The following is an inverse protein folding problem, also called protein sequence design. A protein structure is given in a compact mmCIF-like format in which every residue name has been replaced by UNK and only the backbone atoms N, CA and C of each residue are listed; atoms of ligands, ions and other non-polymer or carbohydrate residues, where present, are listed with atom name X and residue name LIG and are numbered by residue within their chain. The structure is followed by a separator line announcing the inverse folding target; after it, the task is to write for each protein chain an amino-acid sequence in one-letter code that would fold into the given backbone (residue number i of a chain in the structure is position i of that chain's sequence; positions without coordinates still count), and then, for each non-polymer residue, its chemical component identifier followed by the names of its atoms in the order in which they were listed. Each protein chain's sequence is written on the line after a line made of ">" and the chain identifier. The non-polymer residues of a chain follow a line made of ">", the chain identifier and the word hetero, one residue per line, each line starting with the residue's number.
data_IF_485076552379
#
_entry.id   IF_485076552379
#
_cell.length_a   1.000
_cell.length_b   1.000
_cell.length_c   1.000
_cell.angle_alpha   90.00
_cell.angle_beta   90.00
_cell.angle_gamma   90.00
#
_symmetry.space_group_name_H-M   'P 1'
#
loop_
_entity.id
_entity.type
_entity.pdbx_description
1 polymer ?
#
# COMPACT_ATOMS: atom_id res chain seq x y z
N UNK A 1 6.89 -14.20 -17.07
CA UNK A 1 5.72 -13.63 -16.04
C UNK A 1 5.77 -12.03 -16.04
N UNK A 2 7.10 -11.47 -15.88
CA UNK A 2 7.21 -10.17 -16.41
C UNK A 2 5.89 -9.09 -17.07
N UNK A 3 5.69 -10.10 -18.34
CA UNK A 3 4.54 -9.60 -19.75
C UNK A 3 2.93 -9.21 -18.79
N UNK A 4 2.76 -10.63 -17.69
CA UNK A 4 1.57 -10.54 -17.63
C UNK A 4 1.45 -9.27 -16.19
N UNK A 5 2.63 -9.26 -15.76
CA UNK A 5 2.28 -7.95 -14.80
C UNK A 5 2.58 -6.24 -15.13
N UNK A 6 3.22 -6.33 -16.12
CA UNK A 6 3.71 -5.04 -17.12
C UNK A 6 1.16 -4.50 -17.88
N UNK A 7 0.77 -5.40 -18.16
CA UNK A 7 -0.59 -5.88 -18.69
C UNK A 7 -1.64 -5.54 -17.60
N UNK A 8 -1.14 -5.82 -16.35
CA UNK A 8 -2.23 -5.98 -15.08
C UNK A 8 -2.05 -4.40 -14.58
N UNK A 9 -1.00 -3.75 -14.86
CA UNK A 9 -0.64 -2.49 -14.15
C UNK A 9 -1.36 -1.67 -15.50
N UNK A 10 -0.93 -1.92 -16.56
CA UNK A 10 -1.62 -1.08 -17.80
C UNK A 10 -3.09 -0.83 -17.80
N UNK A 11 -3.78 -1.85 -16.90
CA UNK A 11 -5.06 -2.06 -17.13
C UNK A 11 -5.73 -1.05 -16.13
N UNK A 12 -5.36 -1.16 -15.10
CA UNK A 12 -5.54 -0.26 -13.56
C UNK A 12 -5.09 1.02 -14.02
N UNK A 13 -4.18 1.62 -14.90
CA UNK A 13 -3.36 2.87 -15.40
C UNK A 13 -4.81 3.32 -15.90
N UNK A 14 -5.25 2.49 -17.28
CA UNK A 14 -6.38 2.79 -18.58
C UNK A 14 -7.76 2.65 -17.59
N UNK A 15 -7.84 2.54 -16.40
CA UNK A 15 -9.32 2.48 -15.79
C UNK A 15 -9.12 3.51 -14.90
N UNK A 16 -8.00 4.15 -14.28
CA UNK A 16 -7.90 5.15 -13.46
C UNK A 16 -7.97 6.58 -14.28
N UNK A 17 -7.45 6.35 -15.42
CA UNK A 17 -7.52 7.62 -16.35
C UNK A 17 -8.89 7.59 -16.71
N UNK A 18 -9.41 6.83 -17.44
CA UNK A 18 -10.78 6.46 -17.60
C UNK A 18 -11.82 7.49 -16.42
N UNK A 19 -11.55 6.84 -15.61
CA UNK A 19 -12.42 7.61 -14.09
C UNK A 19 -12.18 9.15 -13.94
N UNK A 20 -10.49 9.43 -14.15
CA UNK A 20 -10.56 10.80 -14.10
C UNK A 20 -10.96 11.68 -15.09
N UNK A 21 -10.96 11.19 -16.83
CA UNK A 21 -11.68 12.09 -17.60
C UNK A 21 -13.09 11.92 -16.99
N UNK A 22 -13.94 11.19 -16.89
CA UNK A 22 -15.05 11.04 -16.99
C UNK A 22 -15.92 12.19 -16.04
N UNK A 23 -14.75 11.97 -14.94
CA UNK A 23 -14.73 12.72 -13.79
C UNK A 23 -14.80 14.82 -14.18
N UNK A 24 -13.51 14.76 -14.82
CA UNK A 24 -13.57 16.19 -15.42
C UNK A 24 -14.80 16.63 -16.28
N UNK A 25 -14.73 15.46 -17.50
CA UNK A 25 -15.92 15.78 -18.17
C UNK A 25 -17.63 16.23 -17.44
N UNK A 26 -18.05 15.79 -16.34
CA UNK A 26 -18.69 15.11 -15.38
C UNK A 26 -19.22 16.96 -14.96
N UNK A 27 -17.51 17.33 -13.93
CA UNK A 27 -17.62 18.79 -13.38
C UNK A 27 -17.98 19.82 -14.41
N UNK A 28 -17.24 19.91 -15.72
CA UNK A 28 -17.37 21.01 -17.21
C UNK A 28 -18.71 20.49 -17.22
N UNK A 29 -19.77 19.76 -17.47
CA UNK A 29 -21.02 19.06 -17.58
C UNK A 29 -21.87 19.95 -17.05
N UNK A 30 -21.90 20.07 -15.44
CA UNK A 30 -22.35 20.61 -14.42
C UNK A 30 -22.21 22.48 -14.54
N UNK A 31 -20.68 22.83 -14.97
CA UNK A 31 -20.52 23.97 -14.61
C UNK A 31 -21.56 25.00 -16.11
N UNK A 32 -21.15 23.74 -17.04
CA UNK A 32 -21.95 24.82 -18.01
C UNK A 32 -23.24 24.32 -18.25
N UNK A 33 -24.46 23.63 -17.55
CA UNK A 33 -25.35 23.84 -17.22
C UNK A 33 -26.16 24.62 -16.31
N UNK A 34 -25.14 25.41 -15.21
CA UNK A 34 -25.45 26.60 -13.96
C UNK A 34 -25.34 27.45 -15.04
N UNK A 35 -24.37 27.90 -16.09
CA UNK A 35 -23.95 29.02 -16.73
C UNK A 35 -25.21 29.23 -17.96
N UNK A 36 -25.71 27.78 -18.50
CA UNK A 36 -27.41 28.50 -19.14
C UNK A 36 -28.39 28.51 -18.43
N UNK A 37 -28.60 27.68 -17.21
CA UNK A 37 -29.90 28.77 -16.24
C UNK A 37 -29.14 29.73 -15.76
N UNK A 38 -28.27 30.27 -15.13
CA UNK A 38 -28.07 31.82 -15.02
C UNK A 38 -28.27 32.78 -16.31
N UNK A 39 -28.20 32.44 -17.68
CA UNK A 39 -28.11 33.65 -19.02
C UNK A 39 -29.95 33.14 -18.80
N UNK A 40 -30.48 31.73 -18.59
CA UNK A 40 -32.23 32.03 -18.75
C UNK A 40 -32.54 32.97 -17.83
N UNK A 41 -32.10 33.27 -16.26
CA UNK A 41 -32.73 34.25 -15.39
C UNK A 41 -32.50 35.45 -15.53
N UNK A 42 -31.13 35.83 -16.39
CA UNK A 42 -30.75 37.00 -16.80
C UNK A 42 -31.85 37.67 -17.80
N UNK A 43 -32.38 36.84 -19.12
CA UNK A 43 -33.05 37.18 -20.46
C UNK A 43 -34.46 37.47 -19.74
N UNK A 44 -34.51 36.54 -18.69
CA UNK A 44 -35.94 36.67 -18.18
C UNK A 44 -36.24 37.98 -17.43
N UNK A 45 -35.06 38.55 -16.63
CA UNK A 45 -35.33 40.34 -16.40
C UNK A 45 -35.37 40.45 -17.05
N UNK A 46 -34.47 40.70 -18.70
CA UNK A 46 -34.50 41.51 -19.80
C UNK A 46 -35.97 41.92 -20.33
N UNK A 47 -36.33 40.45 -20.44
CA UNK A 47 -37.68 40.47 -20.98
C UNK A 47 -39.05 41.58 -20.27
N UNK A 48 -38.57 41.48 -18.85
CA UNK A 48 -39.77 42.19 -17.56
C UNK A 48 -39.22 43.80 -17.83
N UNK A 49 -38.00 43.80 -18.24
CA UNK A 49 -37.50 45.31 -18.93
C UNK A 49 -38.57 45.68 -20.12
N UNK A 50 -38.78 44.97 -20.96
CA UNK A 50 -39.15 45.30 -22.26
C UNK A 50 -40.65 45.72 -22.17
N UNK A 51 -41.13 44.53 -20.84
CA UNK A 51 -42.49 45.03 -20.90
C UNK A 51 -43.40 46.09 -19.83
N UNK A 52 -42.28 46.41 -18.82
CA UNK A 52 -42.17 47.73 -18.56
C UNK A 52 -41.95 48.77 -19.14
N UNK A 53 -41.42 48.86 -20.22
CA UNK A 53 -41.59 49.86 -20.59
C UNK A 53 -42.40 49.88 -21.75
N UNK A 54 -43.26 49.00 -22.32
CA UNK A 54 -44.40 48.99 -23.02
C UNK A 54 -45.90 49.37 -22.17
N UNK A 55 -45.51 49.20 -20.75
CA UNK A 55 -46.47 49.47 -19.60
C UNK A 55 -46.08 50.62 -19.72
N UNK A 56 -44.99 51.28 -19.24
CA UNK A 56 -44.91 53.03 -19.02
C UNK A 56 -45.30 54.02 -20.40
N UNK A 57 -45.37 53.15 -21.57
CA UNK A 57 -45.95 53.94 -22.52
C UNK A 57 -47.27 53.90 -22.61
N UNK A 58 -47.52 52.73 -22.29
CA UNK A 58 -49.48 52.77 -22.40
C UNK A 58 -49.71 53.73 -21.29
N UNK A 59 -49.83 53.78 -19.69
CA UNK A 59 -49.77 54.36 -19.07
C UNK A 59 -49.92 55.96 -19.53
N UNK A 60 -48.51 56.55 -20.15
CA UNK A 60 -48.67 57.80 -20.48
C UNK A 60 -49.88 58.08 -21.71
N UNK A 61 -50.04 56.92 -22.29
CA UNK A 61 -50.70 57.43 -23.86
C UNK A 61 -52.19 57.51 -22.59
N UNK A 62 -52.47 56.77 -21.69
CA UNK A 62 -54.13 57.03 -21.05
C UNK A 62 -54.27 58.11 -20.45
N UNK A 63 -53.08 58.73 -19.67
CA UNK A 63 -52.91 59.59 -18.45
C UNK A 63 -53.00 61.14 -19.40
N UNK A 64 -52.62 61.08 -20.55
CA UNK A 64 -52.22 62.23 -21.50
C UNK A 64 -53.65 62.66 -22.66
N UNK A 65 -54.63 61.23 -22.53
CA UNK A 65 -56.25 61.74 -23.05
C UNK A 65 -57.11 62.16 -21.74
N UNK A 66 -56.60 62.26 -20.88
CA UNK A 66 -57.29 62.93 -19.46
C UNK A 66 -56.90 64.47 -19.60
N UNK A 67 -55.70 65.36 -20.02
CA UNK A 67 -55.02 66.53 -19.78
C UNK A 67 -54.36 66.65 -20.85
N UNK A 68 -54.71 67.51 -22.17
CA UNK A 68 -54.12 67.90 -23.08
C UNK A 68 -52.96 69.00 -22.87
N UNK A 69 -51.63 68.45 -23.62
CA UNK A 69 -51.06 69.27 -24.08
C UNK A 69 -49.51 69.19 -24.02
N UNK A 70 -49.52 67.70 -23.63
CA UNK A 70 -47.96 67.26 -24.36
C UNK A 70 -47.71 65.40 -24.86
N UNK A 71 -47.88 65.35 -25.68
CA UNK A 71 -47.76 64.11 -25.93
C UNK A 71 -46.54 63.27 -25.48
N UNK A 72 -46.04 61.79 -24.57
CA UNK A 72 -45.21 61.69 -24.24
C UNK A 72 -44.52 61.20 -26.15
N UNK A 73 -43.15 61.71 -25.78
CA UNK A 73 -42.22 61.45 -27.10
C UNK A 73 -41.17 60.49 -26.62
N UNK A 74 -41.68 58.68 -27.81
CA UNK A 74 -41.27 57.93 -27.52
C UNK A 74 -40.38 57.66 -28.69
N UNK A 75 -39.08 57.59 -28.65
CA UNK A 75 -37.88 58.12 -30.04
C UNK A 75 -37.35 56.24 -29.34
N UNK A 76 -37.51 55.02 -30.38
CA UNK A 76 -36.55 53.82 -30.11
C UNK A 76 -36.36 53.15 -28.56
N UNK A 77 -37.55 52.85 -28.72
CA UNK A 77 -37.64 52.43 -26.29
C UNK A 77 -37.01 53.45 -25.56
N UNK A 78 -37.03 54.97 -25.79
CA UNK A 78 -36.58 55.94 -25.21
C UNK A 78 -38.10 56.69 -24.55
N UNK A 79 -38.05 56.92 -23.33
CA UNK A 79 -39.41 57.63 -22.77
C UNK A 79 -38.61 59.33 -22.45
N UNK A 80 -39.47 59.82 -23.01
CA UNK A 80 -39.50 61.33 -22.67
C UNK A 80 -40.55 61.51 -21.58
N UNK A 81 -40.39 62.41 -20.83
CA UNK A 81 -41.64 62.72 -19.99
C UNK A 81 -41.28 64.05 -18.56
N UNK A 82 -42.40 64.73 -17.96
CA UNK A 82 -42.09 65.63 -17.18
C UNK A 82 -42.18 65.27 -16.19
N UNK A 83 -43.61 64.06 -15.92
CA UNK A 83 -43.80 63.75 -14.25
C UNK A 83 -43.10 62.25 -14.33
N UNK A 84 -42.10 62.67 -14.08
CA UNK A 84 -41.34 61.48 -13.51
C UNK A 84 -41.81 60.77 -11.94
N UNK A 85 -42.45 61.22 -11.09
CA UNK A 85 -42.34 60.77 -9.87
C UNK A 85 -43.71 59.75 -9.57
N UNK A 86 -44.84 60.14 -10.16
CA UNK A 86 -46.01 59.17 -10.42
C UNK A 86 -45.58 57.88 -11.14
N UNK A 87 -44.97 58.05 -12.58
CA UNK A 87 -44.62 57.16 -13.20
C UNK A 87 -43.15 55.94 -12.54
N UNK A 88 -42.52 56.54 -12.05
CA UNK A 88 -41.36 55.95 -10.88
C UNK A 88 -41.71 55.10 -9.69
N UNK A 89 -43.13 55.86 -9.34
CA UNK A 89 -43.97 54.68 -7.92
C UNK A 89 -44.60 53.67 -8.50
N UNK A 90 -45.25 53.77 -9.74
CA UNK A 90 -46.14 52.53 -10.75
C UNK A 90 -44.93 51.49 -10.98
N UNK A 91 -43.95 51.65 -11.50
CA UNK A 91 -43.17 51.20 -11.77
C UNK A 91 -42.47 50.39 -10.89
N UNK A 92 -42.28 50.96 -9.86
CA UNK A 92 -41.27 50.52 -9.17
C UNK A 92 -42.13 49.21 -8.14
N UNK A 93 -43.45 49.33 -7.80
CA UNK A 93 -44.47 48.88 -7.19
C UNK A 93 -44.58 47.34 -8.21
N UNK A 94 -44.72 47.58 -9.00
CA UNK A 94 -44.60 46.46 -10.29
C UNK A 94 -43.69 45.96 -10.89
N UNK A 95 -42.44 46.24 -11.25
CA UNK A 95 -41.19 45.30 -11.26
C UNK A 95 -40.48 45.94 -10.23
N UNK A 96 -40.51 45.15 -9.31
CA UNK A 96 -39.57 45.50 -8.17
C UNK A 96 -37.94 45.09 -8.75
N UNK A 97 -37.77 44.75 -9.18
CA UNK A 97 -36.69 43.93 -10.32
C UNK A 97 -35.42 44.87 -10.93
N UNK A 98 -36.19 45.77 -11.40
CA UNK A 98 -36.01 46.94 -11.89
C UNK A 98 -35.91 47.75 -11.09
N UNK A 99 -34.14 49.06 -11.47
CA UNK A 99 -34.00 49.95 -11.13
C UNK A 99 -34.50 50.90 -11.83
N UNK A 100 -34.91 52.31 -11.60
CA UNK A 100 -35.79 53.33 -11.67
C UNK A 100 -34.71 54.39 -12.15
N UNK A 101 -34.21 55.09 -13.42
CA UNK A 101 -33.40 56.50 -13.05
C UNK A 101 -33.87 57.15 -14.45
N UNK A 102 -33.90 58.43 -14.21
CA UNK A 102 -33.92 59.11 -15.30
C UNK A 102 -32.71 60.02 -15.42
N UNK A 103 -32.30 59.96 -17.15
CA UNK A 103 -31.15 61.25 -17.48
C UNK A 103 -31.88 62.45 -18.25
N UNK A 104 -31.12 63.72 -17.50
CA UNK A 104 -31.90 64.67 -18.28
C UNK A 104 -31.28 64.78 -19.66
N UNK A 105 -31.65 65.09 -20.54
CA UNK A 105 -31.70 64.88 -21.85
C UNK A 105 -31.67 66.70 -22.28
N UNK A 106 -30.46 67.22 -22.10
CA UNK A 106 -29.89 68.90 -22.62
C UNK A 106 -30.71 69.39 -23.81
N UNK A 107 -30.60 68.38 -24.94
CA UNK A 107 -30.91 68.93 -26.39
C UNK A 107 -32.66 69.04 -26.06
N UNK A 108 -33.60 68.11 -26.06
CA UNK A 108 -35.06 68.13 -26.02
C UNK A 108 -35.39 68.84 -24.50
N UNK A 109 -34.90 68.97 -23.68
CA UNK A 109 -34.94 69.82 -22.24
C UNK A 109 -35.81 69.23 -21.86
N UNK A 110 -36.09 67.76 -21.58
CA UNK A 110 -36.46 66.47 -21.07
C UNK A 110 -36.23 65.34 -20.16
N UNK A 111 -36.60 64.71 -19.32
CA UNK A 111 -36.17 63.46 -18.50
C UNK A 111 -36.44 62.54 -19.51
N UNK A 112 -35.70 61.76 -19.95
CA UNK A 112 -35.61 59.73 -20.16
C UNK A 112 -35.38 58.70 -19.39
N UNK A 113 -36.45 57.94 -19.29
CA UNK A 113 -36.81 57.12 -18.67
C UNK A 113 -35.71 56.41 -18.83
N UNK A 114 -34.92 55.98 -17.88
CA UNK A 114 -33.78 54.51 -18.52
C UNK A 114 -34.46 53.53 -16.92
N UNK A 115 -34.46 52.31 -17.49
CA UNK A 115 -34.77 50.82 -16.79
C UNK A 115 -33.38 50.07 -16.69
N UNK A 116 -32.92 49.83 -15.42
CA UNK A 116 -32.12 48.69 -15.88
C UNK A 116 -32.45 47.78 -14.63
N UNK A 117 -31.39 46.89 -14.58
CA UNK A 117 -31.40 45.66 -13.97
C UNK A 117 -31.24 46.31 -12.34
N UNK A 118 -31.55 45.71 -10.82
CA UNK A 118 -31.05 46.47 -10.15
C UNK A 118 -29.75 45.73 -9.94
N UNK A 119 -29.07 46.84 -9.39
CA UNK A 119 -27.71 46.27 -9.36
C UNK A 119 -27.09 45.47 -8.30
N UNK A 120 -28.07 45.12 -6.95
CA UNK A 120 -27.37 44.47 -6.00
C UNK A 120 -28.13 42.69 -6.76
N UNK A 121 -29.20 42.50 -7.72
CA UNK A 121 -30.08 41.60 -7.77
C UNK A 121 -29.05 41.02 -9.34
N UNK A 122 -28.01 41.86 -9.83
CA UNK A 122 -27.24 41.34 -10.78
C UNK A 122 -26.01 41.15 -10.02
N UNK A 123 -25.63 41.72 -9.06
CA UNK A 123 -24.33 41.23 -7.98
C UNK A 123 -24.61 40.14 -7.84
N UNK A 124 -25.99 39.47 -6.66
CA UNK A 124 -26.45 38.56 -5.98
C UNK A 124 -26.74 37.41 -6.77
N UNK A 125 -27.25 37.33 -8.35
CA UNK A 125 -26.53 36.18 -9.51
C UNK A 125 -25.15 35.66 -9.71
N UNK A 126 -24.53 36.46 -9.57
CA UNK A 126 -23.05 36.65 -10.16
C UNK A 126 -22.98 36.00 -9.00
N UNK A 127 -22.67 35.97 -7.75
CA UNK A 127 -22.26 36.19 -6.34
C UNK A 127 -22.44 34.11 -6.68
N UNK A 128 -23.69 34.03 -6.56
CA UNK A 128 -24.32 32.50 -6.53
C UNK A 128 -23.36 31.68 -7.68
N UNK A 129 -23.69 32.02 -8.38
CA UNK A 129 -23.24 31.42 -9.72
C UNK A 129 -21.68 31.21 -9.81
N UNK A 130 -20.97 32.07 -9.10
CA UNK A 130 -19.18 32.04 -8.57
C UNK A 130 -19.35 31.39 -7.02
N UNK A 131 -19.80 31.24 -6.43
CA UNK A 131 -20.16 30.00 -5.46
C UNK A 131 -20.31 28.91 -5.85
N UNK A 132 -21.73 28.40 -6.67
CA UNK A 132 -21.55 27.13 -7.60
C UNK A 132 -20.58 26.49 -8.17
N UNK A 133 -20.03 27.99 -9.14
CA UNK A 133 -19.05 27.05 -9.38
C UNK A 133 -17.48 26.86 -8.67
N UNK A 134 -17.53 27.35 -7.55
CA UNK A 134 -16.16 26.96 -6.93
C UNK A 134 -16.85 25.72 -6.26
N UNK A 135 -18.06 25.26 -5.46
CA UNK A 135 -18.15 24.35 -4.96
C UNK A 135 -18.10 22.92 -6.10
N UNK A 136 -18.47 23.34 -7.37
CA UNK A 136 -18.57 21.84 -7.98
C UNK A 136 -17.12 21.81 -8.44
N UNK A 137 -15.80 22.94 -8.48
CA UNK A 137 -14.45 22.43 -9.11
C UNK A 137 -13.83 22.02 -7.70
N UNK A 138 -14.29 22.23 -6.42
CA UNK A 138 -13.75 21.58 -5.47
C UNK A 138 -14.19 19.93 -5.38
N UNK A 139 -15.62 20.14 -5.29
CA UNK A 139 -15.95 18.58 -5.63
C UNK A 139 -14.98 17.70 -6.17
N UNK A 140 -15.15 17.89 -7.59
CA UNK A 140 -14.57 17.46 -8.86
C UNK A 140 -13.39 17.53 -8.44
N UNK A 141 -12.21 18.00 -7.69
CA UNK A 141 -10.69 17.99 -7.10
C UNK A 141 -10.96 16.69 -6.09
N UNK A 142 -11.49 16.81 -4.85
CA UNK A 142 -11.89 16.27 -3.82
C UNK A 142 -11.76 14.55 -4.62
N UNK A 143 -12.98 14.48 -5.35
CA UNK A 143 -13.39 13.20 -6.18
C UNK A 143 -12.14 12.64 -6.93
N UNK A 144 -11.78 13.40 -7.48
CA UNK A 144 -10.18 13.41 -8.37
C UNK A 144 -9.31 13.01 -7.26
N UNK A 145 -9.04 13.01 -6.52
CA UNK A 145 -7.51 13.21 -5.48
C UNK A 145 -7.92 12.12 -4.43
N UNK A 146 -9.60 11.50 -4.36
CA UNK A 146 -9.81 10.35 -3.95
C UNK A 146 -9.40 8.83 -4.62
N UNK A 147 -9.65 9.40 -5.83
CA UNK A 147 -9.53 8.67 -7.07
C UNK A 147 -8.27 7.85 -7.26
N UNK A 148 -7.17 8.93 -6.99
CA UNK A 148 -5.91 8.89 -7.39
C UNK A 148 -5.32 7.81 -6.19
N UNK A 149 -5.37 8.12 -4.78
CA UNK A 149 -4.87 7.48 -3.58
C UNK A 149 -5.55 6.12 -3.24
N UNK A 150 -6.47 6.18 -4.17
CA UNK A 150 -7.37 4.19 -4.49
C UNK A 150 -6.62 3.49 -5.05
N UNK A 151 -6.17 4.47 -6.43
CA UNK A 151 -5.26 3.58 -7.47
C UNK A 151 -4.34 3.33 -7.03
N UNK A 152 -3.53 4.15 -6.40
CA UNK A 152 -2.01 3.72 -5.73
C UNK A 152 -2.10 2.85 -4.46
N UNK A 153 -3.16 2.92 -4.05
CA UNK A 153 -3.47 1.65 -2.91
C UNK A 153 -3.51 0.27 -3.54
N UNK A 154 -4.38 0.58 -4.72
CA UNK A 154 -4.73 -0.71 -5.21
C UNK A 154 -3.48 -1.41 -5.71
N UNK A 155 -2.78 -0.11 -6.68
CA UNK A 155 -1.38 -0.37 -7.29
C UNK A 155 -0.21 -1.28 -6.23
N UNK A 156 -0.32 -0.96 -4.94
CA UNK A 156 0.71 -1.66 -3.96
C UNK A 156 0.14 -2.71 -3.60
N UNK A 157 -1.44 -2.52 -3.09
CA UNK A 157 -1.65 -3.94 -3.35
C UNK A 157 -1.54 -5.17 -4.13
N UNK A 158 -1.67 -4.80 -4.93
CA UNK A 158 -1.91 -5.87 -6.64
C UNK A 158 -0.03 -5.80 -6.44
N UNK A 159 0.34 -5.71 -6.47
CA UNK A 159 2.40 -5.87 -6.78
C UNK A 159 2.97 -6.28 -5.43
N UNK A 160 2.18 -6.16 -4.13
CA UNK A 160 2.21 -7.22 -3.22
C UNK A 160 1.35 -8.64 -3.25
N UNK A 161 0.57 -8.31 -3.74
CA UNK A 161 0.31 -10.19 -4.20
C UNK A 161 0.42 -10.59 -4.82
N UNK A 162 1.28 -10.31 -6.22
CA UNK A 162 2.35 -10.72 -6.99
C UNK A 162 3.81 -11.38 -6.70
N UNK A 163 4.11 -10.77 -6.33
CA UNK A 163 5.30 -10.69 -5.09
C UNK A 163 5.06 -12.06 -3.87
N UNK A 164 4.40 -12.50 -3.45
CA UNK A 164 3.59 -13.32 -2.34
C UNK A 164 3.24 -14.30 -3.20
N UNK A 165 2.68 -14.62 -4.34
CA UNK A 165 2.67 -15.24 -5.48
C UNK A 165 3.56 -15.90 -5.53
N UNK A 166 4.60 -15.39 -6.54
CA UNK A 166 6.16 -15.37 -7.05
C UNK A 166 6.94 -16.49 -5.90
N UNK A 167 7.03 -16.02 -4.84
CA UNK A 167 7.26 -16.73 -3.56
C UNK A 167 7.22 -18.17 -3.15
N UNK A 168 5.47 -18.04 -3.22
CA UNK A 168 5.07 -18.94 -2.51
C UNK A 168 5.03 -20.24 -3.78
N UNK A 169 5.31 -19.57 -5.48
CA UNK A 169 5.28 -20.71 -6.31
C UNK A 169 6.86 -21.13 -6.46
N UNK A 170 7.77 -20.56 -6.38
CA UNK A 170 9.21 -20.81 -6.48
C UNK A 170 9.40 -21.70 -4.66
N UNK A 171 8.77 -21.49 -4.00
CA UNK A 171 9.01 -22.22 -2.46
C UNK A 171 8.22 -24.26 -3.05
N UNK A 172 7.21 -24.08 -4.23
CA UNK A 172 6.94 -25.25 -4.24
C UNK A 172 7.57 -25.67 -4.97
N UNK A 173 8.21 -25.74 -5.80
CA UNK A 173 9.24 -25.80 -7.11
C UNK A 173 10.72 -26.02 -6.41
N UNK A 174 10.83 -25.41 -4.94
CA UNK A 174 12.36 -25.92 -4.40
C UNK A 174 12.08 -26.95 -3.70
N UNK A 175 10.71 -26.83 -2.77
CA UNK A 175 10.87 -28.28 -1.77
C UNK A 175 10.48 -29.19 -2.83
N UNK A 176 9.60 -29.64 -3.90
CA UNK A 176 9.15 -30.55 -4.45
C UNK A 176 10.71 -31.07 -5.06
N UNK A 177 11.90 -29.99 -5.16
CA UNK A 177 13.49 -30.24 -5.90
C UNK A 177 13.78 -31.21 -4.88
N UNK A 178 13.91 -30.37 -3.48
CA UNK A 178 14.85 -31.02 -2.59
C UNK A 178 13.95 -32.45 -1.99
N UNK A 179 12.77 -32.52 -2.12
CA UNK A 179 11.87 -33.80 -1.55
C UNK A 179 12.38 -34.99 -2.70
N UNK A 180 12.39 -34.65 -3.96
CA UNK A 180 13.15 -35.82 -4.73
C UNK A 180 14.19 -35.94 -5.05
N UNK A 181 14.85 -35.30 -4.43
CA UNK A 181 16.72 -35.77 -4.44
C UNK A 181 16.44 -37.06 -3.35
N UNK A 182 16.15 -37.03 -2.26
CA UNK A 182 16.32 -38.01 -0.86
C UNK A 182 15.60 -39.12 -1.64
N UNK A 183 14.61 -38.67 -1.73
CA UNK A 183 13.38 -40.00 -2.30
C UNK A 183 13.78 -40.77 -3.44
N UNK A 184 14.44 -40.14 -4.40
CA UNK A 184 15.50 -40.48 -5.60
C UNK A 184 16.39 -41.15 -4.95
N UNK A 185 17.40 -40.77 -4.32
CA UNK A 185 18.46 -41.32 -3.53
C UNK A 185 18.32 -42.74 -2.72
N UNK A 186 17.14 -42.75 -1.99
CA UNK A 186 16.77 -43.60 -1.02
C UNK A 186 16.18 -44.75 -1.85
N UNK A 187 16.13 -44.51 -2.94
CA UNK A 187 15.25 -45.81 -4.28
C UNK A 187 16.09 -46.18 -4.91
N UNK A 188 17.20 -45.55 -4.85
CA UNK A 188 18.49 -45.78 -5.92
C UNK A 188 19.00 -46.99 -4.58
N UNK A 189 19.08 -46.44 -3.54
CA UNK A 189 19.86 -47.22 -2.95
C UNK A 189 19.24 -48.50 -2.42
N UNK A 190 18.16 -48.65 -2.17
CA UNK A 190 16.74 -49.53 -1.79
C UNK A 190 17.08 -50.94 -3.05
N UNK A 191 16.80 -50.14 -4.51
CA UNK A 191 17.43 -51.31 -5.95
C UNK A 191 18.24 -51.89 -6.21
N UNK A 192 19.71 -50.98 -5.19
CA UNK A 192 21.18 -52.07 -5.31
C UNK A 192 20.67 -52.58 -4.49
N UNK A 193 20.46 -52.73 -3.33
CA UNK A 193 20.34 -53.71 -2.30
C UNK A 193 19.66 -55.23 -3.08
N UNK A 194 18.65 -54.75 -3.72
CA UNK A 194 17.97 -55.58 -3.92
C UNK A 194 18.74 -56.25 -5.23
N UNK A 195 19.22 -55.93 -6.35
CA UNK A 195 20.16 -56.19 -6.92
C UNK A 195 21.34 -57.49 -6.81
N UNK A 196 21.98 -56.38 -5.82
CA UNK A 196 23.44 -57.13 -5.64
C UNK A 196 23.42 -57.45 -4.20
N UNK A 197 23.33 -59.31 -4.08
CA UNK A 197 23.55 -59.44 -2.54
C UNK A 197 24.96 -60.12 -2.36
N UNK A 198 26.10 -58.49 -2.63
CA UNK A 198 27.45 -58.36 -1.42
C UNK A 198 26.83 -57.57 0.01
N UNK A 199 27.77 -58.53 0.61
CA UNK A 199 27.11 -58.39 2.14
C UNK A 199 27.81 -56.90 2.61
N UNK A 200 29.23 -56.77 1.98
CA UNK A 200 30.05 -55.55 2.12
C UNK A 200 29.47 -53.68 2.23
N UNK A 201 28.20 -54.54 1.14
CA UNK A 201 28.32 -52.72 0.72
C UNK A 201 26.41 -52.34 1.04
N UNK A 202 26.24 -53.59 1.98
CA UNK A 202 24.67 -53.25 2.48
C UNK A 202 24.29 -52.80 3.54
N UNK A 203 25.62 -52.26 4.66
CA UNK A 203 25.05 -51.43 5.48
C UNK A 203 25.56 -50.03 5.18
N UNK A 204 26.38 -49.70 4.24
CA UNK A 204 26.74 -48.73 3.43
C UNK A 204 25.12 -47.72 2.96
N UNK A 205 24.95 -48.78 2.20
CA UNK A 205 23.56 -48.57 1.07
C UNK A 205 22.22 -48.12 2.08
N UNK A 206 21.91 -48.96 3.34
CA UNK A 206 21.17 -48.75 4.26
C UNK A 206 21.49 -47.64 5.10
N UNK A 207 22.61 -47.14 5.24
CA UNK A 207 23.44 -45.99 5.97
C UNK A 207 22.63 -44.76 5.03
N UNK A 208 22.57 -44.94 3.75
CA UNK A 208 22.53 -43.65 2.58
C UNK A 208 20.63 -43.46 2.50
N UNK A 209 20.19 -45.02 2.90
CA UNK A 209 18.82 -44.80 2.81
C UNK A 209 18.44 -44.23 4.22
N UNK A 210 18.75 -44.16 5.41
CA UNK A 210 18.60 -43.68 6.39
C UNK A 210 18.79 -42.58 6.57
N UNK A 211 19.77 -42.03 6.50
CA UNK A 211 20.23 -40.77 6.46
C UNK A 211 19.24 -39.85 5.05
N UNK A 212 18.88 -40.06 3.96
CA UNK A 212 18.10 -39.37 3.33
C UNK A 212 17.11 -39.25 3.85
N UNK A 213 16.22 -40.59 4.31
CA UNK A 213 14.80 -40.62 5.16
C UNK A 213 14.60 -39.53 6.12
N UNK A 214 16.08 -39.17 7.48
CA UNK A 214 15.43 -38.54 8.06
C UNK A 214 15.73 -37.05 7.91
N UNK A 215 16.66 -37.05 6.56
CA UNK A 215 16.46 -35.24 5.65
C UNK A 215 15.53 -34.93 5.86
N UNK A 216 14.23 -36.43 4.74
CA UNK A 216 12.86 -35.97 4.45
C UNK A 216 12.05 -35.57 5.46
N UNK A 217 12.10 -36.23 6.64
CA UNK A 217 11.70 -36.08 7.96
C UNK A 217 11.81 -34.50 8.52
N UNK A 218 13.33 -34.54 8.56
CA UNK A 218 13.14 -32.98 8.71
C UNK A 218 12.38 -32.06 7.88
N UNK A 219 12.78 -31.91 6.69
CA UNK A 219 11.83 -30.74 5.93
C UNK A 219 10.86 -30.73 5.52
N UNK A 220 9.80 -31.97 5.99
CA UNK A 220 8.51 -31.99 6.63
C UNK A 220 8.53 -31.23 7.98
N UNK A 221 9.10 -32.10 8.49
CA UNK A 221 8.65 -31.05 10.18
C UNK A 221 9.16 -29.38 10.00
N UNK A 222 10.02 -28.95 9.32
CA UNK A 222 10.21 -27.11 9.42
C UNK A 222 9.08 -26.99 8.27
N UNK A 223 8.46 -27.39 7.13
CA UNK A 223 7.05 -27.23 6.40
C UNK A 223 5.88 -26.88 7.59
N UNK A 224 5.99 -28.17 7.88
CA UNK A 224 4.47 -28.19 8.95
C UNK A 224 4.79 -27.08 10.34
N UNK A 225 5.95 -26.77 11.02
CA UNK A 225 6.19 -25.63 11.69
C UNK A 225 5.63 -24.63 10.96
N UNK A 226 6.34 -24.20 9.94
CA UNK A 226 5.79 -22.92 9.23
C UNK A 226 4.15 -22.79 8.95
N UNK A 227 3.69 -24.12 8.92
CA UNK A 227 2.44 -23.85 8.66
C UNK A 227 1.36 -23.15 9.69
N UNK A 228 2.11 -24.27 11.02
CA UNK A 228 1.65 -23.56 12.27
C UNK A 228 1.89 -22.17 12.44
N UNK A 229 3.20 -21.52 12.52
CA UNK A 229 3.39 -20.64 12.98
C UNK A 229 1.97 -19.19 11.66
N UNK A 230 1.41 -20.07 10.64
CA UNK A 230 0.73 -18.83 9.77
C UNK A 230 -0.62 -19.42 10.76
N UNK A 231 -1.01 -19.92 11.09
CA UNK A 231 -2.28 -20.18 11.76
C UNK A 231 -2.68 -20.00 13.23
N UNK A 232 -1.68 -19.55 13.50
CA UNK A 232 -0.98 -19.16 14.92
C UNK A 232 -1.57 -20.19 15.50
N UNK A 233 -1.67 -21.11 15.79
CA UNK A 233 -1.62 -22.49 16.30
C UNK A 233 -0.38 -23.20 16.81
N UNK A 234 0.30 -22.08 17.62
CA UNK A 234 1.28 -22.56 18.55
C UNK A 234 1.16 -22.08 20.33
N UNK A 235 1.61 -22.66 21.14
CA UNK A 235 1.26 -22.75 22.07
C UNK A 235 2.93 -23.10 22.67
N UNK A 236 3.60 -22.28 22.64
CA UNK A 236 5.52 -22.42 23.55
C UNK A 236 5.01 -22.82 24.88
N UNK A 237 6.27 -23.99 25.17
CA UNK A 237 6.08 -24.13 26.27
C UNK A 237 7.52 -23.67 26.94
N UNK A 238 7.56 -22.13 27.73
CA UNK A 238 8.30 -22.05 28.24
C UNK A 238 8.74 -22.51 30.23
N UNK A 239 10.23 -22.62 29.61
CA UNK A 239 10.59 -23.28 30.68
C UNK A 239 11.69 -22.75 31.15
N UNK A 240 12.17 -22.77 32.51
CA UNK A 240 13.83 -22.35 32.34
C UNK A 240 14.70 -23.62 32.26
N UNK A 241 15.67 -23.07 31.66
CA UNK A 241 16.79 -23.67 30.84
C UNK A 241 18.13 -23.31 30.54
N UNK A 242 18.90 -24.10 30.20
CA UNK A 242 20.35 -23.80 30.57
C UNK A 242 20.32 -23.41 28.91
N UNK A 243 21.16 -22.61 28.37
CA UNK A 243 21.17 -22.60 27.18
C UNK A 243 22.04 -22.35 26.45
N UNK A 244 23.61 -22.24 27.34
CA UNK A 244 24.84 -22.78 26.96
C UNK A 244 24.47 -24.09 26.60
N UNK A 245 23.79 -25.12 26.96
CA UNK A 245 23.81 -26.88 27.40
C UNK A 245 23.07 -27.12 26.22
N UNK A 246 21.82 -26.17 25.87
CA UNK A 246 21.07 -26.63 24.25
C UNK A 246 22.01 -26.17 23.05
N UNK A 247 22.67 -25.29 22.76
CA UNK A 247 23.50 -25.03 22.42
C UNK A 247 24.48 -26.19 22.00
N UNK A 248 25.16 -26.69 22.93
CA UNK A 248 26.23 -27.97 22.85
C UNK A 248 25.58 -29.26 22.24
N UNK A 249 24.61 -29.32 22.92
CA UNK A 249 23.39 -30.62 22.62
C UNK A 249 23.28 -30.29 21.09
N UNK A 250 22.41 -29.40 20.62
CA UNK A 250 22.00 -29.43 19.05
C UNK A 250 23.28 -28.97 18.18
N UNK A 251 24.76 -29.08 18.54
CA UNK A 251 26.05 -28.96 17.58
C UNK A 251 25.67 -30.62 17.67
N UNK A 252 25.67 -31.46 19.01
CA UNK A 252 26.32 -33.04 18.92
C UNK A 252 25.05 -33.46 17.78
N UNK A 253 23.72 -33.14 18.17
CA UNK A 253 22.60 -33.83 17.48
C UNK A 253 22.57 -33.64 15.94
N UNK A 254 23.40 -32.53 15.42
CA UNK A 254 24.12 -32.07 14.07
C UNK A 254 24.58 -33.48 13.25
N UNK A 255 24.64 -34.34 13.93
CA UNK A 255 26.06 -35.05 13.21
C UNK A 255 26.97 -34.81 12.35
N UNK A 256 27.54 -33.35 12.08
CA UNK A 256 28.66 -32.84 11.55
C UNK A 256 29.74 -34.15 11.20
N UNK A 257 30.27 -33.68 10.02
CA UNK A 257 31.38 -34.27 9.48
C UNK A 257 32.49 -33.96 10.59
N UNK A 258 33.41 -34.47 10.76
CA UNK A 258 35.12 -34.27 11.77
C UNK A 258 34.96 -32.82 11.16
N UNK A 259 35.47 -32.21 10.06
CA UNK A 259 36.32 -31.43 9.34
C UNK A 259 35.31 -30.29 9.51
N UNK A 260 34.33 -30.33 9.62
CA UNK A 260 32.76 -29.08 9.62
C UNK A 260 32.99 -28.96 11.24
N UNK A 261 33.06 -29.99 11.66
CA UNK A 261 33.04 -29.59 13.43
C UNK A 261 34.35 -28.68 13.91
N UNK A 262 35.78 -28.63 13.23
CA UNK A 262 36.51 -28.21 13.35
C UNK A 262 36.41 -27.02 13.17
N UNK A 263 35.51 -26.60 12.48
CA UNK A 263 35.37 -25.33 11.69
C UNK A 263 34.51 -24.39 12.93
N UNK A 264 33.81 -24.95 14.11
CA UNK A 264 33.18 -24.40 14.85
C UNK A 264 34.02 -23.42 15.71
N UNK A 265 34.15 -22.70 16.22
CA UNK A 265 34.78 -21.51 17.39
C UNK A 265 34.19 -21.40 18.64
N UNK A 266 33.90 -22.08 19.24
CA UNK A 266 32.57 -21.38 20.42
C UNK A 266 33.48 -20.55 21.98
N UNK A 267 32.24 -19.44 21.89
CA UNK A 267 32.58 -18.69 22.99
C UNK A 267 31.18 -18.29 23.85
N UNK A 268 30.73 -19.15 24.80
CA UNK A 268 30.01 -19.63 25.17
C UNK A 268 30.23 -19.53 27.00
N UNK A 269 29.25 -18.54 27.26
CA UNK A 269 28.65 -18.23 29.04
C UNK A 269 27.81 -19.19 28.99
N UNK A 270 28.04 -19.79 30.53
CA UNK A 270 26.80 -20.63 31.19
C UNK A 270 25.72 -19.52 31.24
N UNK A 271 24.44 -19.55 30.70
CA UNK A 271 23.27 -19.21 30.86
C UNK A 271 21.76 -19.69 31.00
N UNK A 272 20.99 -18.83 32.13
CA UNK A 272 19.67 -19.46 32.21
C UNK A 272 19.04 -18.80 31.96
N UNK A 273 17.94 -18.98 31.02
CA UNK A 273 16.33 -18.11 30.01
C UNK A 273 15.14 -18.63 30.36
N UNK A 274 14.19 -18.01 30.63
CA UNK A 274 12.88 -19.01 30.23
C UNK A 274 12.60 -18.92 28.73
N UNK A 275 12.76 -20.49 28.15
CA UNK A 275 12.38 -20.73 26.87
C UNK A 275 11.54 -21.50 27.00
N UNK A 276 11.49 -21.51 25.61
CA UNK A 276 10.90 -23.05 25.28
C UNK A 276 12.11 -24.00 24.12
N UNK A 277 12.94 -25.03 24.63
CA UNK A 277 14.24 -25.26 24.55
C UNK A 277 14.12 -26.12 23.06
N UNK A 278 12.45 -26.74 22.32
CA UNK A 278 12.48 -27.01 21.34
C UNK A 278 12.66 -26.22 20.61
N UNK A 279 11.69 -25.27 20.18
CA UNK A 279 12.27 -23.73 19.26
C UNK A 279 13.65 -23.65 19.02
N UNK A 280 13.91 -23.17 20.54
CA UNK A 280 15.57 -22.78 20.19
C UNK A 280 16.49 -23.60 19.58
N UNK A 281 15.73 -24.89 19.65
CA UNK A 281 17.08 -26.06 19.31
C UNK A 281 17.10 -25.81 18.12
N UNK A 282 15.84 -25.23 17.03
CA UNK A 282 15.44 -25.16 15.73
C UNK A 282 16.31 -23.98 15.58
N UNK A 283 15.70 -22.79 16.17
CA UNK A 283 16.44 -21.37 15.85
C UNK A 283 18.28 -21.67 15.97
N UNK A 284 19.15 -22.21 16.68
CA UNK A 284 20.61 -22.37 16.70
C UNK A 284 20.99 -23.74 15.21
N UNK A 285 19.87 -24.35 15.20
CA UNK A 285 20.54 -25.71 13.85
C UNK A 285 20.28 -24.80 12.63
N UNK A 286 19.47 -23.74 12.84
CA UNK A 286 19.15 -23.22 11.43
C UNK A 286 20.30 -22.42 10.79
N UNK A 287 20.75 -21.56 11.80
CA UNK A 287 21.92 -20.45 12.12
C UNK A 287 23.22 -21.16 11.58
N UNK A 288 23.41 -22.62 12.47
CA UNK A 288 24.60 -23.07 12.31
C UNK A 288 24.58 -23.79 11.02
N UNK A 289 23.67 -24.77 10.19
CA UNK A 289 23.57 -25.26 8.84
C UNK A 289 23.73 -23.90 8.15
N UNK A 290 23.16 -23.06 8.22
CA UNK A 290 23.03 -21.84 7.02
C UNK A 290 25.33 -21.30 7.12
N UNK A 291 25.42 -20.93 8.63
CA UNK A 291 26.74 -20.55 8.05
C UNK A 291 27.68 -21.26 7.96
N UNK A 292 27.49 -22.89 8.37
CA UNK A 292 28.14 -23.50 7.44
C UNK A 292 27.98 -24.06 6.03
N UNK A 293 27.07 -23.86 5.21
CA UNK A 293 26.41 -23.78 4.17
C UNK A 293 27.17 -22.70 3.44
N UNK A 294 26.90 -21.55 3.66
CA UNK A 294 26.96 -20.25 2.79
C UNK A 294 28.75 -19.77 3.44
N UNK A 295 29.31 -20.26 4.13
CA UNK A 295 30.58 -20.24 4.91
C UNK A 295 31.94 -20.89 4.02
N UNK A 296 31.67 -21.03 3.04
CA UNK A 296 32.69 -21.85 2.06
C UNK A 296 33.82 -22.65 2.79
N UNK A 297 33.76 -23.41 3.51
CA UNK A 297 34.47 -24.30 4.38
C UNK A 297 35.14 -23.27 5.12
N UNK A 298 35.07 -22.03 5.69
CA UNK A 298 35.93 -21.06 6.47
C UNK A 298 34.83 -21.35 7.62
N UNK A 299 35.92 -20.38 8.92
CA UNK A 299 35.37 -20.80 10.43
C UNK A 299 34.25 -20.27 10.56
N UNK A 300 33.31 -20.48 11.66
CA UNK A 300 32.07 -20.00 11.98
C UNK A 300 32.42 -19.73 13.39
N UNK A 301 32.05 -18.56 14.23
CA UNK A 301 32.22 -18.33 15.54
C UNK A 301 30.72 -18.33 15.80
N UNK A 302 30.60 -19.15 16.95
CA UNK A 302 29.12 -18.96 17.77
C UNK A 302 29.46 -18.26 19.36
N UNK A 303 29.13 -17.64 19.48
CA UNK A 303 29.43 -16.71 21.01
C UNK A 303 27.67 -16.37 21.74
N UNK A 304 27.65 -16.71 22.75
CA UNK A 304 26.31 -16.64 23.39
C UNK A 304 27.26 -16.04 25.03
N UNK A 305 26.51 -14.73 25.01
CA UNK A 305 26.85 -13.78 26.19
C UNK A 305 25.44 -13.16 26.71
N UNK A 306 25.48 -13.41 28.42
CA UNK A 306 24.69 -12.57 29.27
C UNK A 306 24.96 -11.21 29.27
N UNK A 307 23.94 -10.57 29.23
CA UNK A 307 23.70 -8.99 29.17
C UNK A 307 22.52 -8.86 30.60
N UNK A 308 22.29 -7.52 30.95
CA UNK A 308 21.80 -7.35 32.19
C UNK A 308 20.35 -7.91 32.26
N UNK A 309 19.38 -8.20 31.70
CA UNK A 309 18.31 -8.57 30.77
C UNK A 309 17.79 -9.44 29.99
N UNK A 310 18.86 -9.60 29.31
CA UNK A 310 18.82 -10.46 27.57
C UNK A 310 20.31 -11.31 27.84
N UNK A 311 19.48 -12.33 27.11
CA UNK A 311 21.00 -13.50 26.16
C UNK A 311 21.01 -13.00 24.99
N UNK A 312 22.03 -13.07 24.58
CA UNK A 312 22.74 -12.38 23.19
C UNK A 312 23.68 -13.67 22.61
N UNK A 313 22.70 -14.70 22.03
CA UNK A 313 23.15 -15.57 20.93
C UNK A 313 23.56 -14.80 19.60
N UNK A 314 24.88 -14.70 18.95
CA UNK A 314 25.73 -14.64 17.87
C UNK A 314 26.25 -15.50 17.04
N UNK A 315 25.86 -16.07 15.78
CA UNK A 315 26.54 -16.63 14.72
C UNK A 315 26.97 -16.40 13.92
N UNK A 316 28.29 -16.12 13.39
CA UNK A 316 29.39 -15.40 12.37
C UNK A 316 30.36 -16.23 11.33
N UNK A 317 29.84 -16.33 10.32
CA UNK A 317 30.80 -16.61 9.31
C UNK A 317 31.17 -16.01 8.58
N UNK A 318 32.16 -16.28 7.68
CA UNK A 318 33.01 -15.69 6.73
C UNK A 318 32.82 -16.13 5.45
N UNK A 319 31.44 -15.92 4.85
CA UNK A 319 31.17 -16.50 3.62
C UNK A 319 31.17 -15.32 2.70
N UNK A 320 29.96 -15.41 1.93
CA UNK A 320 29.59 -14.50 0.48
C UNK A 320 29.06 -13.49 1.09
N UNK A 321 28.68 -13.54 2.55
CA UNK A 321 28.19 -12.06 2.98
C UNK A 321 26.25 -12.16 1.57
N UNK A 322 25.52 -10.88 2.86
CA UNK A 322 24.39 -11.02 2.06
C UNK A 322 24.12 -9.48 1.52
N UNK A 323 24.01 -9.10 0.33
CA UNK A 323 23.66 -7.91 0.26
C UNK A 323 22.77 -6.66 1.02
N UNK A 324 22.92 -5.65 1.36
CA UNK A 324 22.02 -4.79 2.14
C UNK A 324 20.18 -4.69 1.58
N UNK A 325 20.23 -4.96 0.23
CA UNK A 325 18.84 -4.87 -0.38
C UNK A 325 18.14 -6.11 -0.06
N UNK A 326 19.18 -7.44 0.46
CA UNK A 326 18.63 -9.00 0.81
C UNK A 326 18.23 -8.51 2.47
N UNK A 327 19.00 -8.00 2.50
CA UNK A 327 18.84 -8.19 4.22
C UNK A 327 17.79 -8.03 5.43
N UNK A 328 16.70 -6.53 4.68
CA UNK A 328 15.37 -7.16 4.96
C UNK A 328 14.22 -8.21 4.82
N UNK A 329 14.77 -8.78 3.35
CA UNK A 329 13.86 -10.12 2.61
C UNK A 329 14.26 -11.42 3.14
N UNK A 330 15.53 -11.90 3.82
CA UNK A 330 15.60 -12.94 4.19
C UNK A 330 15.33 -13.54 5.27
N UNK A 331 14.54 -13.17 5.97
CA UNK A 331 13.96 -13.55 7.38
C UNK A 331 12.45 -13.58 6.66
N UNK A 332 11.90 -13.54 5.42
CA UNK A 332 10.30 -13.38 4.70
C UNK A 332 10.42 -15.41 4.13
N UNK A 333 9.24 -15.85 4.74
CA UNK A 333 9.20 -16.92 4.10
C UNK A 333 9.36 -17.45 2.58
N UNK A 334 9.45 -18.41 2.46
CA UNK A 334 10.22 -18.56 1.04
C UNK A 334 11.37 -17.55 0.50
N UNK A 335 11.92 -16.30 1.16
CA UNK A 335 12.98 -15.88 0.87
C UNK A 335 14.33 -16.59 0.25
N UNK A 336 14.95 -16.64 -1.08
CA UNK A 336 16.05 -17.30 -1.30
C UNK A 336 17.00 -15.86 -1.90
N UNK A 337 18.45 -15.75 -1.81
CA UNK A 337 19.04 -14.70 -2.20
C UNK A 337 19.56 -15.17 -4.23
N UNK A 338 19.58 -14.46 -4.76
CA UNK A 338 19.53 -14.81 -6.23
C UNK A 338 18.55 -15.45 -7.13
N UNK A 339 18.72 -15.43 -8.57
CA UNK A 339 17.74 -16.17 -9.36
C UNK A 339 17.48 -17.44 -9.16
N UNK A 340 16.70 -18.14 -9.37
CA UNK A 340 16.35 -19.41 -9.08
C UNK A 340 17.01 -20.04 -10.06
N UNK A 341 17.46 -20.07 -11.38
CA UNK A 341 18.04 -20.90 -12.35
C UNK A 341 19.81 -20.74 -12.07
N UNK A 342 20.15 -19.96 -11.54
CA UNK A 342 21.91 -19.56 -11.09
C UNK A 342 22.00 -20.21 -9.34
N UNK A 343 21.03 -20.54 -8.97
CA UNK A 343 21.49 -20.93 -7.41
C UNK A 343 22.29 -22.36 -7.49
N UNK A 344 23.33 -22.21 -6.78
CA UNK A 344 24.20 -23.79 -6.52
C UNK A 344 23.74 -24.38 -5.41
N UNK A 345 22.92 -23.61 -4.27
CA UNK A 345 23.02 -24.46 -3.08
C UNK A 345 21.90 -24.66 -2.73
N UNK A 346 21.29 -25.89 -2.32
CA UNK A 346 19.90 -26.11 -1.80
C UNK A 346 19.23 -26.02 -1.00
N UNK A 347 17.58 -25.41 -0.62
CA UNK A 347 17.24 -25.22 0.53
C UNK A 347 15.75 -24.58 0.53
N UNK A 348 14.71 -24.79 1.26
CA UNK A 348 13.54 -24.16 1.28
C UNK A 348 13.16 -23.13 1.53
N UNK A 349 13.94 -21.74 2.13
CA UNK A 349 14.00 -20.69 2.44
C UNK A 349 12.96 -20.79 3.48
N UNK A 350 12.76 -21.42 4.74
CA UNK A 350 12.28 -21.56 5.81
C UNK A 350 12.83 -21.19 7.08
N UNK A 351 14.07 -21.77 6.50
CA UNK A 351 15.16 -21.95 7.99
C UNK A 351 15.15 -20.71 8.70
N UNK A 352 15.32 -19.30 8.08
CA UNK A 352 15.54 -17.81 8.79
C UNK A 352 14.07 -17.62 9.05
N UNK A 353 13.39 -17.66 8.10
CA UNK A 353 12.21 -17.11 8.28
C UNK A 353 10.99 -18.41 9.34
N UNK A 354 11.78 -19.14 10.06
CA UNK A 354 11.41 -19.74 11.33
C UNK A 354 12.42 -19.47 12.47
N UNK A 355 13.64 -18.70 12.44
CA UNK A 355 14.39 -18.27 13.33
C UNK A 355 13.73 -17.10 13.24
N UNK A 356 13.51 -16.34 12.71
CA UNK A 356 12.69 -14.66 13.42
C UNK A 356 11.05 -14.90 14.01
N UNK A 357 10.37 -16.28 13.30
CA UNK A 357 9.31 -16.57 13.98
C UNK A 357 9.33 -16.50 15.39
N UNK A 358 10.26 -17.95 15.82
CA UNK A 358 10.78 -18.44 17.52
C UNK A 358 11.44 -17.04 17.98
N UNK A 359 12.62 -16.58 17.34
CA UNK A 359 12.76 -15.31 17.87
C UNK A 359 11.69 -14.03 18.48
N UNK A 360 10.59 -13.65 17.82
CA UNK A 360 9.15 -13.29 18.03
C UNK A 360 8.98 -13.36 19.26
N UNK A 361 8.66 -15.17 19.26
CA UNK A 361 7.56 -15.41 20.54
C UNK A 361 8.15 -15.56 21.61
N UNK A 362 9.80 -15.68 21.39
CA UNK A 362 10.56 -15.33 22.98
C UNK A 362 10.43 -13.43 23.20
N UNK A 363 10.50 -12.88 22.26
CA UNK A 363 10.01 -11.43 22.69
C UNK A 363 11.36 -10.74 22.55
N UNK A 364 12.10 -11.45 21.65
CA UNK A 364 13.52 -11.33 21.01
C UNK A 364 13.57 -10.47 20.21
N UNK A 365 14.79 -9.98 19.55
CA UNK A 365 14.97 -9.11 18.24
C UNK A 365 16.10 -9.89 17.96
N UNK A 366 15.99 -10.20 16.04
CA UNK A 366 16.88 -10.73 15.42
C UNK A 366 17.69 -9.74 14.37
N UNK A 367 19.08 -9.94 14.42
CA UNK A 367 19.42 -8.80 13.54
C UNK A 367 20.63 -9.59 12.91
N UNK A 368 20.65 -8.83 11.17
CA UNK A 368 22.14 -9.46 10.81
C UNK A 368 22.30 -8.20 10.34
N UNK A 369 24.25 -8.13 10.55
CA UNK A 369 25.11 -7.46 10.12
C UNK A 369 26.49 -7.94 9.36
N UNK A 370 26.75 -7.33 8.18
CA UNK A 370 28.17 -8.12 7.80
C UNK A 370 29.26 -8.31 8.47
N UNK A 371 29.95 -9.04 8.21
CA UNK A 371 30.94 -9.78 9.03
C UNK A 371 32.19 -9.22 8.16
N UNK A 372 33.32 -8.71 8.61
CA UNK A 372 34.75 -8.29 8.47
C UNK A 372 36.15 -9.34 8.01
N UNK A 373 36.55 -9.44 6.84
CA UNK A 373 36.37 -8.63 5.70
C UNK A 373 35.16 -9.07 5.01
N UNK A 374 34.60 -10.65 5.06
CA UNK A 374 33.24 -10.94 4.47
C UNK A 374 32.72 -11.84 5.40
N UNK A 375 31.38 -12.04 5.32
CA UNK A 375 30.01 -12.89 5.87
C UNK A 375 29.46 -12.39 6.27
N UNK A 376 28.59 -13.00 7.22
CA UNK A 376 27.39 -12.19 7.85
C UNK A 376 27.51 -13.10 9.12
N UNK A 377 27.06 -11.77 10.15
CA UNK A 377 26.76 -12.16 11.32
C UNK A 377 25.06 -11.76 11.96
N UNK A 378 24.69 -13.30 12.42
CA UNK A 378 23.31 -13.30 12.77
C UNK A 378 23.64 -13.13 14.43
N UNK A 379 22.77 -12.46 14.75
CA UNK A 379 22.63 -11.89 16.22
C UNK A 379 20.74 -12.14 16.45
N UNK A 380 20.96 -12.47 17.49
CA UNK A 380 19.65 -12.72 18.60
C UNK A 380 20.02 -12.48 20.04
N UNK A 381 18.83 -11.68 20.54
CA UNK A 381 18.76 -11.30 21.85
C UNK A 381 17.41 -11.55 22.52
N UNK A 382 17.26 -12.67 23.26
CA UNK A 382 16.33 -13.19 24.14
C UNK A 382 16.03 -12.38 25.58
N UNK A 383 14.99 -12.58 25.64
CA UNK A 383 14.76 -11.32 27.40
C UNK A 383 15.00 -12.76 28.04
N UNK A 384 16.14 -12.86 29.39
CA UNK A 384 16.28 -13.78 30.47
C UNK A 384 14.76 -14.48 31.20
N UNK A 385 13.93 -13.57 31.54
CA UNK A 385 12.48 -13.74 31.65
C UNK A 385 11.24 -13.56 30.82
N UNK A 386 10.36 -14.67 30.39
CA UNK A 386 9.66 -14.00 29.51
C UNK A 386 7.63 -13.27 30.67
N UNK A 387 8.15 -12.84 31.69
CA UNK A 387 7.22 -12.04 32.36
C UNK A 387 6.81 -11.22 31.66
N UNK A 388 5.24 -11.15 31.41
CA UNK A 388 4.36 -9.87 31.32
C UNK A 388 4.42 -9.10 31.83
N UNK A 389 4.93 -8.34 31.22
CA UNK A 389 4.91 -6.51 31.76
C UNK A 389 3.21 -6.45 31.45
N UNK A 390 2.44 -6.22 32.85
CA UNK A 390 0.78 -6.24 33.04
C UNK A 390 0.39 -4.97 32.21
#
# INVERSE_FOLDING_TARGET
>A
MKRNRRRLFLAIFIIIAYMLSALTWWTFALIRSQEKIFKKEISTIEIKRELAIEYAVEWLLLKDSEHSNSSPLVIHKHIYHTDTAALSRILSEKFSDLSISYNFNRQLNVNELCLSIVSKIKSQLIQELNAKRRAWILEGLTLGLITIIIGAAMFFYVDKIIRLNIQQTNFLLAVTHELKTPISATKLALQTIVKKKDNGMLDKLIGIAQSNMSRLSKMVDQVLLATKFESKFIDPVFQIASVDQIILKTIEDLELPENSRDLLNLDIDAVDAEIDESMLQVVIRNLITNSLKYGEGKPVSISLKKGDNRVQLKVADMGMGIDDSDKKHVFQKFYRVGDEKTRTQPGSGLGLYLVKQITDIHKGKISLENNDPSGSIFSINIPLTQTVQA
#
